data_IF_100315815080
#
_entry.id   IF_100315815080
#
_cell.length_a   1.000
_cell.length_b   1.000
_cell.length_c   1.000
_cell.angle_alpha   90.00
_cell.angle_beta   90.00
_cell.angle_gamma   90.00
#
_symmetry.space_group_name_H-M   'P 1'
#
loop_
_entity.id
_entity.type
_entity.pdbx_description
1 polymer ?
#
# COMPACT_ATOMS: atom_id res chain seq x y z
N UNK A 1 6.05 19.62 3.58
CA UNK A 1 5.22 18.72 2.21
C UNK A 1 4.11 17.98 2.97
N UNK A 2 2.84 18.19 3.14
CA UNK A 2 1.75 17.51 3.25
C UNK A 2 1.48 15.91 2.62
N UNK A 3 1.06 15.22 3.15
CA UNK A 3 0.96 13.52 2.58
C UNK A 3 -0.01 13.91 1.56
N UNK A 4 -1.23 15.12 1.13
CA UNK A 4 -1.67 15.82 -0.01
C UNK A 4 -0.74 16.12 -0.64
N UNK A 5 -0.31 16.83 -0.64
CA UNK A 5 1.03 17.51 -1.34
C UNK A 5 1.86 16.48 -2.26
N UNK A 6 2.38 15.29 -1.47
CA UNK A 6 2.77 14.61 -2.07
C UNK A 6 2.50 13.95 -2.96
N UNK A 7 1.55 13.20 -2.50
CA UNK A 7 0.01 12.54 -3.33
C UNK A 7 -0.32 13.02 -4.60
N UNK A 8 -0.42 14.91 -4.53
CA UNK A 8 -0.57 15.23 -6.17
C UNK A 8 0.64 15.33 -6.36
N UNK A 9 1.79 15.31 -6.36
CA UNK A 9 3.29 15.16 -7.22
C UNK A 9 3.32 13.90 -7.60
N UNK A 10 2.52 12.55 -7.30
CA UNK A 10 3.27 11.32 -7.76
C UNK A 10 1.97 11.24 -8.15
N UNK A 11 0.70 11.66 -8.79
CA UNK A 11 -0.16 12.04 -9.84
C UNK A 11 0.15 12.61 -10.83
N UNK A 12 1.11 14.01 -11.06
CA UNK A 12 1.69 14.31 -12.35
C UNK A 12 2.41 13.55 -12.79
N UNK A 13 3.34 12.89 -12.19
CA UNK A 13 4.20 11.53 -13.17
C UNK A 13 3.67 10.73 -13.65
N UNK A 14 2.60 10.39 -13.62
CA UNK A 14 1.78 9.47 -14.42
C UNK A 14 1.15 10.09 -15.88
N UNK A 15 1.79 9.73 -16.79
CA UNK A 15 2.06 10.42 -17.54
C UNK A 15 1.27 9.73 -19.55
N UNK A 16 2.05 8.41 -19.53
CA UNK A 16 1.66 7.54 -20.43
C UNK A 16 -0.02 7.09 -20.52
N UNK A 17 -0.48 7.17 -19.22
CA UNK A 17 -2.09 6.62 -18.82
C UNK A 17 -2.14 7.51 -17.82
N UNK A 18 -2.18 8.98 -18.45
CA UNK A 18 -2.71 9.64 -17.25
C UNK A 18 -4.19 9.62 -17.49
N UNK A 19 -5.15 9.51 -18.48
CA UNK A 19 -6.24 9.38 -18.70
C UNK A 19 -6.63 8.10 -17.79
N UNK A 20 -6.24 7.44 -18.05
CA UNK A 20 -7.51 6.08 -17.66
C UNK A 20 -7.11 6.27 -15.74
N UNK A 21 -5.41 6.46 -15.56
CA UNK A 21 -5.09 6.60 -14.46
C UNK A 21 -5.99 7.80 -13.50
N UNK A 22 -6.12 8.86 -14.20
CA UNK A 22 -7.32 10.24 -13.42
C UNK A 22 -8.52 9.45 -13.40
N UNK A 23 -9.32 8.86 -14.49
CA UNK A 23 -10.48 8.37 -14.36
C UNK A 23 -10.70 7.82 -13.30
N UNK A 24 -9.56 6.53 -13.04
CA UNK A 24 -9.55 5.59 -11.63
C UNK A 24 -9.38 6.73 -10.40
N UNK A 25 -8.62 7.20 -10.10
CA UNK A 25 -8.44 8.16 -8.80
C UNK A 25 -9.39 9.42 -8.96
N UNK A 26 -10.16 9.89 -9.78
CA UNK A 26 -11.29 11.22 -9.69
C UNK A 26 -12.48 9.89 -8.87
N UNK A 27 -12.66 8.87 -9.37
CA UNK A 27 -13.74 7.70 -8.89
C UNK A 27 -13.14 7.40 -7.38
N UNK A 28 -12.42 6.73 -7.20
CA UNK A 28 -11.31 6.75 -5.72
C UNK A 28 -11.85 7.99 -5.00
N UNK A 29 -11.45 8.46 -5.00
CA UNK A 29 -11.70 9.86 -4.20
C UNK A 29 -13.33 10.97 -3.86
N UNK A 30 -14.30 10.27 -4.87
CA UNK A 30 -15.51 10.66 -4.93
C UNK A 30 -16.09 9.84 -4.34
N UNK A 31 -15.97 8.49 -4.80
CA UNK A 31 -17.06 7.75 -4.66
C UNK A 31 -16.78 6.66 -3.48
N UNK A 32 -15.72 6.36 -3.00
CA UNK A 32 -15.08 5.59 -1.84
C UNK A 32 -14.46 6.51 -0.82
N UNK A 33 -13.98 5.32 -0.02
CA UNK A 33 -13.44 5.84 1.50
C UNK A 33 -11.59 6.23 1.05
N UNK A 34 -11.13 6.43 -0.24
CA UNK A 34 -9.78 6.45 -0.22
C UNK A 34 -8.86 7.48 0.71
N UNK A 35 -9.24 8.63 0.56
CA UNK A 35 -8.82 9.66 1.47
C UNK A 35 -8.91 9.47 2.85
N UNK A 36 -9.88 8.73 3.33
CA UNK A 36 -10.21 8.59 4.84
C UNK A 36 -9.86 7.07 5.53
N UNK A 37 -9.64 6.31 4.44
CA UNK A 37 -9.63 4.62 4.82
C UNK A 37 -8.32 4.70 6.05
N UNK A 38 -8.43 3.78 7.24
CA UNK A 38 -7.52 3.76 7.71
C UNK A 38 -6.49 2.46 6.93
N UNK A 39 -5.35 2.43 7.41
CA UNK A 39 -4.23 1.12 6.67
C UNK A 39 -4.48 0.00 7.36
N UNK A 40 -4.94 -0.23 8.39
CA UNK A 40 -5.60 -1.56 8.97
C UNK A 40 -6.30 -1.37 9.91
N UNK A 41 -7.14 -2.64 10.78
CA UNK A 41 -7.77 -2.08 11.93
C UNK A 41 -7.52 -1.79 13.48
N UNK A 42 -5.82 -1.93 13.60
CA UNK A 42 -5.44 -2.14 14.97
C UNK A 42 -3.51 -1.85 14.64
N UNK A 43 -2.96 -2.23 13.79
CA UNK A 43 -1.81 -2.12 13.53
C UNK A 43 -1.57 -0.65 13.18
N UNK A 44 -0.09 -0.72 11.77
CA UNK A 44 0.00 0.53 11.48
C UNK A 44 -1.18 1.33 10.91
N UNK A 45 -0.91 3.05 11.04
CA UNK A 45 -1.56 4.04 10.83
C UNK A 45 -3.39 3.35 10.71
N UNK A 46 -3.64 2.82 12.05
CA UNK A 46 -5.19 2.42 11.88
C UNK A 46 -6.06 4.00 12.43
N UNK A 47 -5.58 5.06 11.78
CA UNK A 47 -6.20 6.68 11.71
C UNK A 47 -7.14 6.76 10.23
N UNK A 48 -7.70 7.63 10.44
CA UNK A 48 -8.37 8.43 9.05
C UNK A 48 -7.32 8.87 8.25
N UNK A 49 -7.29 8.35 6.68
CA UNK A 49 -6.18 8.42 5.63
C UNK A 49 -5.19 8.02 5.78
N UNK A 50 -4.92 7.10 7.27
CA UNK A 50 -4.04 5.79 7.55
C UNK A 50 -3.59 5.45 5.81
N UNK A 51 -4.33 4.38 5.10
CA UNK A 51 -4.24 4.09 3.97
C UNK A 51 -3.38 4.90 2.40
N UNK A 52 -4.10 6.26 2.45
CA UNK A 52 -3.49 6.85 1.76
C UNK A 52 -1.99 7.48 1.87
N UNK A 53 -1.46 7.73 3.47
CA UNK A 53 -0.46 8.21 4.43
C UNK A 53 0.58 6.76 3.67
N UNK A 54 0.35 5.48 3.76
CA UNK A 54 0.64 4.46 3.61
C UNK A 54 1.13 4.37 2.17
N UNK A 55 0.52 4.73 1.20
CA UNK A 55 0.73 4.20 0.05
C UNK A 55 1.56 4.92 -0.79
N UNK A 56 1.14 6.41 -0.25
CA UNK A 56 2.41 8.10 -0.80
C UNK A 56 3.65 7.19 -0.36
N UNK A 57 4.06 6.71 1.24
CA UNK A 57 5.40 6.33 1.54
C UNK A 57 6.12 5.13 1.04
N UNK A 58 4.88 3.86 0.51
CA UNK A 58 5.45 2.85 -0.23
C UNK A 58 6.01 3.36 -1.59
N UNK A 59 5.53 4.18 -2.35
CA UNK A 59 5.35 5.14 -3.60
C UNK A 59 6.95 6.04 -3.46
N UNK A 60 7.08 6.77 -2.63
CA UNK A 60 8.43 7.09 -1.95
C UNK A 60 9.54 6.28 -2.10
N UNK A 61 9.22 5.38 -1.55
CA UNK A 61 10.26 4.41 -0.93
C UNK A 61 10.48 3.29 -2.30
N UNK A 62 9.66 3.19 -2.88
CA UNK A 62 9.75 2.15 -4.20
C UNK A 62 10.43 3.11 -5.55
N UNK A 63 10.30 4.50 -5.36
CA UNK A 63 11.12 5.06 -6.55
C UNK A 63 12.43 5.61 -6.08
N UNK A 64 12.93 5.27 -4.55
CA UNK A 64 14.11 5.28 -4.63
C UNK A 64 15.13 4.05 -4.72
N UNK A 65 14.25 3.60 -4.26
CA UNK A 65 14.68 2.10 -4.22
C UNK A 65 14.77 1.78 -6.02
N UNK A 66 14.09 1.50 -6.52
CA UNK A 66 13.98 1.80 -8.31
C UNK A 66 15.61 2.60 -8.79
N UNK A 67 15.22 3.86 -8.39
CA UNK A 67 16.99 4.29 -8.78
C UNK A 67 17.50 4.01 -9.19
N UNK A 68 18.36 3.35 -7.73
CA UNK A 68 19.33 2.74 -7.95
C UNK A 68 19.37 0.69 -8.16
N UNK A 69 18.35 0.46 -7.50
CA UNK A 69 18.59 -1.45 -7.91
C UNK A 69 18.16 -1.73 -9.65
N UNK A 70 16.71 -0.47 -10.08
CA UNK A 70 16.08 -1.21 -11.09
C UNK A 70 15.68 0.33 -11.93
N UNK A 71 16.75 1.11 -12.63
CA UNK A 71 16.53 2.48 -12.94
C UNK A 71 15.57 2.32 -14.25
N UNK A 72 15.95 0.91 -14.99
CA UNK A 72 15.27 0.53 -16.14
C UNK A 72 13.40 0.30 -16.06
N UNK A 73 13.15 0.06 -14.83
CA UNK A 73 11.81 0.11 -14.60
C UNK A 73 10.81 1.11 -15.22
N UNK A 74 10.05 1.43 -15.66
CA UNK A 74 9.27 2.56 -15.66
C UNK A 74 8.81 3.24 -14.18
N UNK A 75 8.95 4.44 -14.49
CA UNK A 75 8.57 5.95 -12.97
C UNK A 75 7.49 5.25 -12.91
N UNK A 76 6.46 5.67 -14.03
CA UNK A 76 4.98 5.29 -13.97
C UNK A 76 4.38 4.10 -13.89
N UNK A 77 5.00 2.86 -13.82
CA UNK A 77 4.83 1.70 -13.55
C UNK A 77 4.83 1.25 -11.72
N UNK A 78 6.05 2.19 -11.09
CA UNK A 78 6.20 1.92 -9.93
C UNK A 78 5.47 2.80 -8.64
N UNK A 79 4.88 4.17 -9.62
CA UNK A 79 3.50 4.90 -9.05
C UNK A 79 2.66 4.01 -9.07
N UNK A 80 2.10 3.74 -10.18
CA UNK A 80 0.68 2.93 -10.16
C UNK A 80 0.60 1.53 -9.42
N UNK A 81 1.97 0.88 -8.73
CA UNK A 81 1.48 -0.50 -8.40
C UNK A 81 1.64 0.32 -6.46
N UNK A 82 2.78 1.52 -6.67
CA UNK A 82 2.68 1.39 -5.23
C UNK A 82 1.79 2.02 -4.75
N UNK A 83 1.07 3.38 -5.31
CA UNK A 83 -0.19 4.29 -4.68
C UNK A 83 -1.61 2.73 -4.71
N UNK A 84 -1.56 1.49 -5.34
CA UNK A 84 -2.44 1.11 -5.71
C UNK A 84 -2.62 -0.14 -5.62
N UNK A 85 -1.50 -1.00 -5.04
CA UNK A 85 -1.80 -1.94 -4.29
C UNK A 85 -2.38 -2.42 -3.23
N UNK A 86 -2.74 -1.59 -2.29
CA UNK A 86 -3.57 -1.83 -1.29
C UNK A 86 -4.91 -1.19 -1.44
N UNK A 87 -5.06 -1.07 -2.86
CA UNK A 87 -6.32 -0.06 -3.11
C UNK A 87 -7.55 -1.20 -2.42
N UNK A 88 -7.34 -2.10 -2.84
CA UNK A 88 -8.75 -3.47 -1.99
C UNK A 88 -9.14 -3.05 -0.62
N UNK A 89 -8.22 -2.39 -0.09
CA UNK A 89 -8.68 -1.66 1.56
C UNK A 89 -9.83 -1.14 2.15
N UNK A 90 -10.32 -0.22 0.89
CA UNK A 90 -11.00 0.56 0.78
C UNK A 90 -12.53 -0.04 0.83
N UNK A 91 -12.89 -1.21 0.18
CA UNK A 91 -13.64 -2.30 0.15
C UNK A 91 -14.32 -1.74 -1.38
N UNK A 92 -15.62 -1.72 -1.59
CA UNK A 92 -15.82 -1.38 -2.91
C UNK A 92 -16.91 0.24 -2.35
N UNK A 93 -16.64 1.14 -4.08
CA UNK A 93 -17.89 2.04 -4.13
C UNK A 93 -18.91 1.67 -3.40
N UNK A 94 -19.83 2.83 -2.50
CA UNK A 94 -20.44 2.87 -1.52
C UNK A 94 -20.48 1.57 -0.76
N UNK A 95 -19.47 0.57 -0.30
CA UNK A 95 -19.88 0.03 0.37
C UNK A 95 -18.36 0.07 1.34
N UNK A 96 -17.63 0.87 2.15
CA UNK A 96 -16.23 1.03 2.64
C UNK A 96 -15.72 -0.33 3.31
N UNK A 97 -15.34 -1.25 3.56
CA UNK A 97 -14.69 -1.92 3.92
C UNK A 97 -14.32 -1.89 5.57
N UNK A 98 -13.89 -0.86 6.15
CA UNK A 98 -13.45 -0.35 7.62
C UNK A 98 -14.75 0.73 7.79
N UNK A 99 -14.76 0.17 9.10
CA UNK A 99 -16.05 0.93 9.83
C UNK A 99 -15.45 1.14 10.70
N UNK A 100 -15.82 2.72 11.67
CA UNK A 100 -15.48 2.64 12.83
C UNK A 100 -16.31 1.66 14.10
N UNK A 101 -14.99 1.80 15.22
CA UNK A 101 -15.66 0.03 15.96
C UNK A 101 -16.04 1.77 16.85
N UNK A 102 -17.09 1.02 17.54
CA UNK A 102 -17.77 1.58 19.08
C UNK A 102 -17.40 0.70 20.03
N UNK A 103 -17.01 -0.23 20.11
CA UNK A 103 -16.40 -0.85 21.24
C UNK A 103 -15.27 -0.24 22.06
N UNK A 104 -15.69 0.55 23.07
CA UNK A 104 -15.24 1.20 23.64
C UNK A 104 -14.07 0.73 24.10
N UNK A 105 -14.10 -1.01 24.84
CA UNK A 105 -13.27 -1.89 25.75
C UNK A 105 -12.02 -2.30 24.64
N UNK A 106 -12.40 -2.83 23.33
CA UNK A 106 -11.84 -3.10 22.29
C UNK A 106 -10.66 -1.40 21.37
N UNK A 107 -11.14 -0.79 21.49
CA UNK A 107 -10.48 0.80 21.20
C UNK A 107 -9.66 0.64 22.39
N UNK A 108 -9.74 1.11 23.99
CA UNK A 108 -8.89 0.96 24.89
C UNK A 108 -7.62 0.02 25.10
N UNK A 109 -8.22 -0.99 24.54
CA UNK A 109 -7.60 -2.42 25.57
C UNK A 109 -6.61 -3.31 24.30
N UNK A 110 -6.75 -2.83 22.85
CA UNK A 110 -6.35 -3.55 21.79
C UNK A 110 -6.05 -2.76 20.47
N UNK A 111 -5.92 -1.61 20.45
CA UNK A 111 -6.32 -0.46 19.65
C UNK A 111 -6.79 -0.80 18.12
N UNK A 112 -7.98 -0.80 18.42
CA UNK A 112 -8.79 -1.38 17.48
C UNK A 112 -9.91 -0.40 17.62
N UNK A 113 -9.15 0.76 16.24
CA UNK A 113 -10.15 1.50 15.81
C UNK A 113 -11.23 1.20 15.03
N UNK A 114 -11.13 0.62 14.12
CA UNK A 114 -11.67 0.34 13.24
C UNK A 114 -11.93 -0.93 13.42
N UNK A 115 -13.55 -1.58 12.29
CA UNK A 115 -13.85 -3.13 11.94
C UNK A 115 -13.76 -3.57 11.25
N UNK A 116 -13.69 -4.73 10.21
CA UNK A 116 -14.53 -5.09 9.19
C UNK A 116 -15.76 -5.01 9.06
N UNK A 117 -16.58 -4.34 7.99
CA UNK A 117 -18.08 -4.05 7.91
C UNK A 117 -18.50 -5.25 7.53
N UNK A 118 -19.49 -6.09 8.20
CA UNK A 118 -20.15 -7.13 7.95
C UNK A 118 -20.90 -6.76 6.48
N UNK A 119 -21.27 -6.16 6.33
CA UNK A 119 -21.82 -5.93 4.74
C UNK A 119 -20.81 -6.42 3.58
N UNK A 120 -19.77 -6.25 3.87
CA UNK A 120 -18.38 -6.61 2.54
C UNK A 120 -18.72 -7.73 2.02
N UNK A 121 -18.92 -7.78 0.63
CA UNK A 121 -18.66 -8.87 0.03
C UNK A 121 -16.93 -9.35 0.32
N UNK A 122 -16.73 -10.54 0.68
CA UNK A 122 -15.72 -11.02 0.95
C UNK A 122 -14.67 -11.30 -0.20
N UNK A 123 -13.46 -10.49 -0.36
CA UNK A 123 -12.85 -10.56 -1.88
C UNK A 123 -11.16 -10.37 -0.94
N UNK A 124 -10.45 -11.74 -1.08
CA UNK A 124 -9.06 -11.26 -0.90
C UNK A 124 -8.65 -9.91 -1.40
N UNK A 125 -7.57 -9.39 -0.62
CA UNK A 125 -7.45 -7.80 -0.41
C UNK A 125 -6.60 -7.54 -1.96
N UNK A 126 -5.85 -8.46 -2.54
CA UNK A 126 -4.91 -7.91 -3.63
C UNK A 126 -6.08 -8.52 -4.51
N UNK A 127 -6.17 -9.28 -4.96
CA UNK A 127 -7.41 -9.57 -5.86
C UNK A 127 -8.68 -8.84 -6.17
N UNK A 128 -8.80 -7.88 -4.88
CA UNK A 128 -9.75 -6.39 -5.09
C UNK A 128 -9.04 -5.66 -5.67
N UNK A 129 -7.79 -5.08 -5.29
CA UNK A 129 -7.04 -4.05 -5.98
C UNK A 129 -7.03 -4.30 -7.08
N UNK A 130 -6.63 -5.27 -7.21
CA UNK A 130 -6.89 -5.69 -9.41
C UNK A 130 -7.95 -5.99 -9.63
N UNK A 131 -8.88 -6.38 -8.96
CA UNK A 131 -10.07 -5.95 -10.33
C UNK A 131 -11.08 -4.47 -9.77
N UNK A 132 -10.74 -3.94 -9.23
CA UNK A 132 -10.85 -2.39 -9.05
C UNK A 132 -9.97 -1.41 -9.82
N UNK A 133 -8.43 -1.93 -10.13
CA UNK A 133 -7.92 -1.48 -10.88
C UNK A 133 -8.28 -1.17 -12.71
N UNK A 134 -8.36 -3.08 -12.44
CA UNK A 134 -8.87 -3.43 -14.18
C UNK A 134 -9.46 -2.68 -15.01
N UNK A 135 -10.27 -2.31 -14.02
CA UNK A 135 -11.65 -1.40 -14.92
C UNK A 135 -11.41 -0.21 -15.56
N UNK A 136 -10.03 0.01 -15.69
CA UNK A 136 -10.08 1.69 -15.84
C UNK A 136 -8.41 1.66 -16.16
N UNK A 137 -7.24 0.83 -15.64
CA UNK A 137 -6.01 0.91 -15.90
C UNK A 137 -5.98 -0.37 -16.45
N UNK A 138 -5.11 -0.46 -17.86
CA UNK A 138 -4.98 -1.72 -18.66
C UNK A 138 -2.98 -1.75 -17.81
N UNK A 139 -2.91 -3.04 -17.09
CA UNK A 139 -1.89 -3.80 -16.06
C UNK A 139 -1.33 -4.33 -17.21
N UNK A 140 0.15 -4.08 -16.98
CA UNK A 140 1.11 -4.99 -17.73
C UNK A 140 1.14 -6.52 -16.58
N UNK A 141 1.76 -7.42 -17.13
CA UNK A 141 1.34 -8.46 -16.45
C UNK A 141 2.42 -8.53 -15.48
N UNK A 142 3.95 -7.62 -15.67
CA UNK A 142 4.57 -7.58 -14.10
C UNK A 142 4.13 -6.82 -12.91
N UNK A 143 3.11 -5.75 -13.57
CA UNK A 143 2.50 -5.11 -12.32
C UNK A 143 1.37 -5.69 -12.05
N UNK A 144 0.37 -6.70 -12.68
CA UNK A 144 -0.25 -7.22 -11.79
C UNK A 144 0.25 -8.30 -10.83
N UNK A 145 1.35 -9.04 -11.20
CA UNK A 145 1.97 -9.68 -10.29
C UNK A 145 2.66 -9.02 -9.20
N UNK A 146 2.91 -7.91 -9.38
CA UNK A 146 3.57 -6.83 -8.44
C UNK A 146 2.37 -6.73 -7.38
N UNK A 147 1.21 -6.14 -7.83
CA UNK A 147 -0.01 -5.91 -7.53
C UNK A 147 -0.89 -7.21 -6.26
N UNK A 148 -0.78 -7.97 -6.91
CA UNK A 148 -1.09 -9.69 -6.72
C UNK A 148 -0.15 -10.29 -4.99
N UNK A 149 1.12 -10.24 -5.81
CA UNK A 149 1.96 -10.49 -4.52
C UNK A 149 2.69 -9.59 -3.68
N UNK A 150 2.51 -8.32 -3.63
CA UNK A 150 2.94 -7.26 -2.55
C UNK A 150 3.49 -7.89 -1.27
N UNK A 151 2.24 -8.68 -0.51
CA UNK A 151 2.70 -8.88 1.06
C UNK A 151 3.47 -10.01 0.87
N UNK A 152 4.31 -10.57 -0.41
CA UNK A 152 5.69 -11.23 -0.27
C UNK A 152 5.33 -12.84 0.08
N UNK A 153 6.08 -13.66 0.56
CA UNK A 153 5.75 -14.95 1.19
C UNK A 153 5.52 -14.71 2.30
N UNK A 154 4.83 -13.94 3.14
CA UNK A 154 4.42 -14.03 4.47
C UNK A 154 3.11 -14.72 4.27
N UNK A 155 2.15 -14.30 3.36
CA UNK A 155 0.97 -15.18 2.99
C UNK A 155 1.16 -16.60 2.06
N UNK A 156 0.74 -17.59 2.75
CA UNK A 156 0.90 -18.95 2.50
C UNK A 156 0.63 -19.06 0.90
N UNK A 157 -0.47 -18.45 0.16
CA UNK A 157 -1.01 -18.60 -0.88
C UNK A 157 0.02 -17.85 -1.84
N UNK A 158 0.72 -17.10 -1.48
CA UNK A 158 1.61 -16.85 -2.23
C UNK A 158 3.43 -17.26 -2.76
N UNK A 159 3.31 -18.89 -1.72
CA UNK A 159 4.25 -19.21 -2.22
C UNK A 159 4.67 -19.67 -3.58
N UNK A 160 3.54 -19.76 -4.06
CA UNK A 160 3.77 -20.84 -5.52
C UNK A 160 4.63 -19.39 -6.45
N UNK A 161 4.86 -18.13 -6.11
CA UNK A 161 5.44 -16.85 -6.78
C UNK A 161 7.32 -17.30 -6.54
N UNK A 162 6.96 -17.65 -5.60
CA UNK A 162 8.67 -18.10 -4.68
C UNK A 162 9.94 -18.02 -6.49
N UNK A 163 10.63 -17.57 -6.44
CA UNK A 163 11.36 -17.19 -7.38
C UNK A 163 11.51 -17.30 -8.88
N UNK A 164 9.89 -16.55 -8.53
CA UNK A 164 9.38 -16.52 -10.13
C UNK A 164 8.86 -14.97 -10.06
N UNK A 165 9.55 -14.11 -9.14
CA UNK A 165 9.09 -12.97 -8.79
C UNK A 165 9.38 -11.94 -9.89
N UNK A 166 8.67 -11.17 -10.86
CA UNK A 166 9.08 -9.97 -11.43
C UNK A 166 9.81 -8.97 -10.71
N UNK A 167 11.30 -8.36 -10.80
CA UNK A 167 11.27 -7.43 -10.38
C UNK A 167 10.97 -5.74 -9.85
N UNK A 168 9.68 -5.79 -10.42
CA UNK A 168 8.90 -5.18 -10.34
C UNK A 168 7.83 -5.08 -8.73
N UNK A 169 7.83 -6.73 -8.59
CA UNK A 169 7.27 -7.38 -7.44
C UNK A 169 8.00 -6.93 -6.21
N UNK A 170 9.36 -7.81 -6.42
CA UNK A 170 10.73 -7.63 -5.42
C UNK A 170 10.57 -5.79 -4.91
N UNK A 171 10.46 -4.96 -5.88
CA UNK A 171 10.79 -3.74 -5.61
C UNK A 171 9.44 -3.18 -5.08
N UNK A 172 8.40 -3.60 -4.87
CA UNK A 172 7.06 -3.16 -3.84
C UNK A 172 7.08 -3.86 -2.79
N UNK A 173 7.48 -4.91 -2.80
CA UNK A 173 7.70 -6.07 -1.23
C UNK A 173 8.33 -5.23 -0.36
N UNK A 174 9.66 -4.86 -0.94
CA UNK A 174 11.05 -4.56 -0.27
C UNK A 174 10.35 -2.45 0.23
N UNK A 175 9.74 -1.92 -0.57
CA UNK A 175 9.06 -0.75 -0.43
C UNK A 175 8.39 -0.36 0.68
N UNK A 176 7.21 -1.54 0.49
CA UNK A 176 6.11 -1.84 1.42
C UNK A 176 6.37 -2.21 3.04
N UNK A 177 7.35 -3.56 2.77
CA UNK A 177 7.32 -3.90 3.82
C UNK A 177 8.74 -2.75 4.87
N UNK A 178 9.82 -1.90 3.76
CA UNK A 178 10.39 -0.48 4.95
C UNK A 178 9.45 0.14 5.32
N UNK A 179 8.44 0.48 4.52
CA UNK A 179 7.29 1.52 5.13
C UNK A 179 6.80 1.22 6.42
N UNK A 180 5.90 0.35 6.15
CA UNK A 180 5.29 -0.45 7.26
C UNK A 180 5.95 -0.93 8.76
N UNK A 181 7.42 -1.35 8.84
CA UNK A 181 7.71 -1.79 9.89
C UNK A 181 8.96 -0.60 10.30
N UNK A 182 9.49 0.05 9.47
CA UNK A 182 10.30 1.15 9.50
C UNK A 182 9.83 2.73 9.67
N UNK A 183 9.28 2.87 8.39
CA UNK A 183 8.70 4.73 8.63
C UNK A 183 7.76 4.89 9.25
N UNK A 184 7.01 4.16 9.39
CA UNK A 184 5.89 4.29 10.12
C UNK A 184 5.31 3.84 11.57
N UNK A 185 6.44 2.99 12.17
CA UNK A 185 6.78 2.51 13.24
C UNK A 185 7.75 3.48 13.78
N UNK A 186 7.81 4.26 13.16
CA UNK A 186 9.65 5.67 13.67
C UNK A 186 10.62 4.83 14.21
N UNK A 187 10.85 3.61 13.82
CA UNK A 187 12.06 2.85 14.14
C UNK A 187 13.09 3.84 13.14
N UNK A 188 13.68 4.76 13.95
CA UNK A 188 14.90 5.45 13.73
C UNK A 188 16.16 4.53 13.67
N UNK A 189 16.94 4.11 12.73
CA UNK A 189 17.88 3.46 12.27
C UNK A 189 18.64 4.66 13.21
N UNK A 190 18.77 4.59 14.77
CA UNK A 190 20.16 5.01 15.23
C UNK A 190 21.05 4.92 14.78
N UNK A 191 22.21 6.00 14.52
CA UNK A 191 23.52 5.48 14.91
C UNK A 191 24.15 4.82 15.62
N UNK A 192 23.81 3.51 15.84
CA UNK A 192 24.36 2.75 17.16
C UNK A 192 25.81 2.35 17.27
N UNK A 193 26.28 3.04 17.23
CA UNK A 193 27.92 2.82 17.08
C UNK A 193 28.35 1.37 17.99
N UNK A 194 27.22 1.29 18.60
CA UNK A 194 27.56 -0.60 19.79
C UNK A 194 26.74 -1.14 19.70
N UNK A 195 26.01 -1.12 18.36
CA UNK A 195 25.28 -2.60 18.33
C UNK A 195 25.69 -3.94 18.15
N UNK A 196 27.14 -3.82 17.45
CA UNK A 196 28.45 -5.10 17.24
C UNK A 196 28.49 -5.27 18.53
N UNK A 197 29.05 -4.35 19.63
CA UNK A 197 29.69 -4.35 20.61
C UNK A 197 29.12 -5.11 21.61
N UNK A 198 27.39 -4.84 21.59
CA UNK A 198 26.98 -5.86 22.86
C UNK A 198 26.62 -7.52 22.64
N UNK A 199 27.02 -7.91 21.54
CA UNK A 199 26.94 -9.55 20.88
C UNK A 199 27.88 -10.33 21.29
N UNK A 200 29.36 -9.50 21.93
CA UNK A 200 30.94 -10.40 22.25
C UNK A 200 30.65 -10.33 23.58
N UNK A 201 30.06 -10.24 24.32
CA UNK A 201 29.80 -10.64 25.91
C UNK A 201 29.02 -11.30 26.43
#
# INVERSE_FOLDING_TARGET
>A
MTIKERYEELKEKVVIRQKEFKEFIDMLESDTSWLKSPASTRFHLNKEGGLLEHSVGVAEAMLKLRSILAPQISEESCIIVALLHDVGKIGMPGKPRYIKNTNDWEIRNRNTTYKINPDEVYMNLAVRSLYLIGKYIPLSDAEAQAILYHDGQFIDANKEVAHHEDPLTLLVQFADSWTAHIDEEGRVIKEDTNYYDKKVN
#
